data_IF_941929590278
#
_entry.id   IF_941929590278
#
_cell.length_a   1.000
_cell.length_b   1.000
_cell.length_c   1.000
_cell.angle_alpha   90.00
_cell.angle_beta   90.00
_cell.angle_gamma   90.00
#
_symmetry.space_group_name_H-M   'P 1'
#
loop_
_entity.id
_entity.type
_entity.pdbx_description
1 polymer ?
#
# COMPACT_ATOMS: atom_id res chain seq x y z
N UNK A 1 -10.16 29.13 -9.88
CA UNK A 1 -10.23 28.34 -9.13
C UNK A 1 -10.19 27.06 -9.61
N UNK A 2 -11.23 27.10 -10.56
CA UNK A 2 -11.32 25.33 -11.32
C UNK A 2 -10.14 24.99 -11.93
N UNK A 3 -9.86 25.85 -12.35
CA UNK A 3 -8.68 25.28 -13.40
C UNK A 3 -7.19 24.28 -12.97
N UNK A 4 -7.15 25.06 -11.63
CA UNK A 4 -6.53 24.35 -10.67
C UNK A 4 -6.67 22.63 -9.86
N UNK A 5 -7.80 23.14 -9.95
CA UNK A 5 -8.22 21.55 -9.42
C UNK A 5 -8.64 20.35 -10.46
N UNK A 6 -8.82 21.13 -11.84
CA UNK A 6 -9.04 19.77 -13.07
C UNK A 6 -7.53 19.47 -13.34
N UNK A 7 -6.54 20.61 -13.34
CA UNK A 7 -5.00 19.76 -13.73
C UNK A 7 -4.59 19.14 -12.40
N UNK A 8 -5.25 18.90 -11.32
CA UNK A 8 -4.53 18.74 -9.93
C UNK A 8 -5.11 16.56 -10.13
N UNK A 9 -6.56 16.88 -10.60
CA UNK A 9 -7.08 15.71 -11.02
C UNK A 9 -6.66 15.03 -11.84
N UNK A 10 -6.59 15.45 -12.93
CA UNK A 10 -6.13 15.19 -14.26
C UNK A 10 -4.38 14.63 -14.16
N UNK A 11 -3.96 15.21 -13.27
CA UNK A 11 -2.37 14.38 -13.11
C UNK A 11 -2.74 13.49 -12.07
N UNK A 12 -3.53 13.27 -11.36
CA UNK A 12 -4.01 12.31 -10.20
C UNK A 12 -3.95 11.05 -10.63
N UNK A 13 -5.11 11.20 -12.15
CA UNK A 13 -5.56 10.34 -13.21
C UNK A 13 -4.50 9.47 -13.47
N UNK A 14 -3.52 10.81 -14.57
CA UNK A 14 -2.57 9.93 -15.27
C UNK A 14 -1.57 8.95 -14.61
N UNK A 15 -1.26 10.09 -13.14
CA UNK A 15 -0.58 9.20 -12.26
C UNK A 15 -1.21 7.60 -11.87
N UNK A 16 -2.60 7.48 -11.61
CA UNK A 16 -3.05 6.40 -11.25
C UNK A 16 -3.51 5.08 -12.31
N UNK A 17 -3.46 5.57 -13.55
CA UNK A 17 -3.15 4.77 -14.88
C UNK A 17 -1.56 4.20 -14.74
N UNK A 18 -0.72 5.17 -15.34
CA UNK A 18 0.72 4.53 -15.18
C UNK A 18 1.14 3.63 -13.70
N UNK A 19 0.26 4.01 -12.19
CA UNK A 19 0.81 3.01 -11.61
C UNK A 19 0.17 1.38 -12.15
N UNK A 20 -0.93 1.37 -12.15
CA UNK A 20 -1.80 0.62 -12.48
C UNK A 20 -1.20 -0.23 -13.79
N UNK A 21 -0.70 0.05 -15.04
CA UNK A 21 0.05 -0.37 -15.93
C UNK A 21 1.59 -0.58 -15.63
N UNK A 22 2.44 -0.26 -15.07
CA UNK A 22 3.41 -0.64 -14.62
C UNK A 22 3.64 -1.65 -13.75
N UNK A 23 3.12 -1.91 -13.03
CA UNK A 23 3.06 -3.00 -11.80
C UNK A 23 3.46 -4.17 -12.07
N UNK A 24 2.11 -4.63 -13.25
CA UNK A 24 2.10 -5.87 -13.70
C UNK A 24 3.60 -6.04 -14.82
N UNK A 25 4.44 -5.27 -15.22
CA UNK A 25 5.77 -5.12 -16.08
C UNK A 25 6.49 -5.13 -14.88
N UNK A 26 6.53 -4.90 -13.71
CA UNK A 26 7.30 -4.80 -12.71
C UNK A 26 7.48 -6.68 -12.23
N UNK A 27 6.42 -7.26 -12.05
CA UNK A 27 5.85 -8.42 -11.65
C UNK A 27 6.19 -9.57 -12.83
N UNK A 28 6.68 -9.02 -13.94
CA UNK A 28 7.10 -10.20 -15.30
C UNK A 28 8.85 -9.88 -15.15
N UNK A 29 9.03 -9.32 -14.80
CA UNK A 29 10.24 -9.47 -14.90
C UNK A 29 11.41 -10.29 -13.52
N UNK A 30 12.67 -10.22 -14.03
CA UNK A 30 13.42 -10.47 -12.86
C UNK A 30 13.19 -9.85 -11.87
N UNK A 31 13.39 -10.45 -9.92
CA UNK A 31 13.10 -10.00 -9.49
C UNK A 31 14.09 -9.26 -8.79
N UNK A 32 14.51 -8.12 -8.44
CA UNK A 32 15.70 -7.32 -8.15
C UNK A 32 16.47 -7.30 -9.68
N UNK A 33 16.31 -7.72 -10.52
CA UNK A 33 17.23 -7.11 -11.81
C UNK A 33 16.62 -5.83 -12.24
N UNK A 34 17.67 -5.09 -13.50
CA UNK A 34 17.47 -3.30 -13.72
C UNK A 34 16.01 -3.23 -14.03
N UNK A 35 15.76 -4.04 -14.68
CA UNK A 35 13.95 -4.07 -15.42
C UNK A 35 13.17 -3.67 -14.15
N UNK A 36 13.47 -4.80 -12.91
CA UNK A 36 12.28 -4.55 -12.11
C UNK A 36 12.39 -3.17 -11.16
N UNK A 37 13.94 -3.21 -11.01
CA UNK A 37 14.32 -1.92 -10.18
C UNK A 37 13.94 -0.33 -10.72
N UNK A 38 13.61 -0.35 -12.14
CA UNK A 38 13.13 0.69 -12.53
C UNK A 38 11.96 0.34 -12.98
N UNK A 39 11.20 -0.42 -13.10
CA UNK A 39 9.63 -0.15 -13.12
C UNK A 39 8.99 0.00 -11.91
N UNK A 40 9.92 -0.53 -10.44
CA UNK A 40 9.10 -0.91 -9.25
C UNK A 40 9.34 0.68 -9.07
N UNK A 41 10.52 1.59 -9.23
CA UNK A 41 10.64 3.36 -8.99
C UNK A 41 9.80 4.07 -10.03
N UNK A 42 9.60 3.27 -11.24
CA UNK A 42 8.32 4.43 -11.75
C UNK A 42 6.62 4.06 -11.07
N UNK A 43 6.68 3.00 -10.62
CA UNK A 43 5.41 2.23 -10.22
C UNK A 43 5.35 3.60 -8.52
N UNK A 44 6.27 2.91 -7.82
CA UNK A 44 6.44 3.83 -6.60
C UNK A 44 6.26 5.04 -6.97
N UNK A 45 6.87 5.89 -7.63
CA UNK A 45 6.50 7.98 -7.90
C UNK A 45 5.26 8.07 -8.60
N UNK A 46 4.73 7.04 -9.58
CA UNK A 46 3.34 7.32 -9.63
C UNK A 46 2.68 7.22 -8.33
N UNK A 47 2.87 6.08 -7.53
CA UNK A 47 1.79 6.34 -6.39
C UNK A 47 2.06 7.15 -5.06
N UNK A 48 3.18 8.29 -5.17
CA UNK A 48 3.74 9.12 -4.26
C UNK A 48 3.20 10.52 -5.33
N UNK A 49 2.83 10.34 -6.62
CA UNK A 49 1.77 11.27 -6.94
C UNK A 49 0.58 11.77 -6.71
N UNK A 50 0.08 10.16 -7.49
CA UNK A 50 -1.47 9.84 -6.57
C UNK A 50 -1.91 10.48 -5.31
N UNK A 51 -1.29 9.87 -4.15
CA UNK A 51 -0.96 10.38 -2.46
C UNK A 51 -1.35 11.58 -2.84
N UNK A 52 -0.03 12.67 -2.86
CA UNK A 52 -0.09 14.12 -2.71
C UNK A 52 -1.07 14.44 -3.60
N UNK A 53 -1.29 13.97 -4.77
CA UNK A 53 -2.43 14.80 -5.56
C UNK A 53 -4.16 14.37 -4.84
N UNK A 54 -4.31 13.07 -4.01
CA UNK A 54 -5.23 12.53 -3.61
C UNK A 54 -5.29 13.94 -2.29
N UNK A 55 -4.41 13.99 -1.02
CA UNK A 55 -4.17 14.56 0.08
C UNK A 55 -4.84 16.16 -0.08
N UNK A 56 -3.71 16.92 -1.83
CA UNK A 56 -4.55 18.24 -1.66
C UNK A 56 -6.36 18.03 -2.07
N UNK A 57 -6.69 17.47 -3.17
CA UNK A 57 -7.97 17.31 -3.43
C UNK A 57 -8.93 17.04 -2.28
N UNK A 58 -8.68 15.83 -1.77
CA UNK A 58 -9.13 15.91 -0.56
C UNK A 58 -9.26 16.77 1.11
N UNK A 59 -8.58 17.52 0.89
CA UNK A 59 -8.38 18.76 1.77
C UNK A 59 -9.09 19.88 1.28
N UNK A 60 -9.24 20.00 -0.66
CA UNK A 60 -9.73 21.27 -0.84
C UNK A 60 -11.10 20.75 -1.14
N UNK A 61 -11.92 19.88 -0.82
CA UNK A 61 -12.90 19.21 -1.22
C UNK A 61 -13.11 18.27 0.10
N UNK A 62 -13.54 18.60 1.14
CA UNK A 62 -12.97 17.56 2.30
C UNK A 62 -13.94 16.64 2.54
N UNK A 63 -13.38 15.56 1.94
CA UNK A 63 -13.61 14.39 2.47
C UNK A 63 -12.32 13.10 3.01
N UNK A 64 -13.15 13.21 4.39
CA UNK A 64 -12.11 12.25 5.36
C UNK A 64 -11.83 10.74 5.21
N UNK A 65 -12.96 10.22 4.33
CA UNK A 65 -13.25 8.93 3.90
C UNK A 65 -11.73 8.74 3.42
N UNK A 66 -11.87 9.18 2.13
CA UNK A 66 -10.49 9.05 0.87
C UNK A 66 -9.32 9.89 1.58
N UNK A 67 -9.39 10.93 2.38
CA UNK A 67 -8.49 10.81 3.05
C UNK A 67 -7.53 10.25 3.78
N UNK A 68 -8.23 9.52 4.89
CA UNK A 68 -7.88 8.24 5.15
C UNK A 68 -7.13 6.68 4.13
N UNK A 69 -8.55 6.86 3.35
CA UNK A 69 -7.77 5.84 2.19
C UNK A 69 -6.71 5.84 1.56
N UNK A 70 -6.36 7.29 1.79
CA UNK A 70 -5.38 7.88 0.60
C UNK A 70 -3.89 7.27 1.42
N UNK A 71 -3.64 7.74 2.61
CA UNK A 71 -2.62 7.88 3.53
C UNK A 71 -2.75 5.95 3.52
N UNK A 72 -3.63 5.05 3.99
CA UNK A 72 -3.65 4.05 4.09
C UNK A 72 -2.90 3.57 3.14
N UNK A 73 -3.08 3.98 1.84
CA UNK A 73 -2.86 2.88 0.27
C UNK A 73 -1.24 3.40 0.27
N UNK A 74 -1.09 4.61 0.36
CA UNK A 74 0.61 5.38 0.17
C UNK A 74 1.32 4.33 1.31
N UNK A 75 0.74 4.20 2.23
CA UNK A 75 1.58 3.60 3.42
C UNK A 75 2.20 1.87 2.61
N UNK A 76 1.22 1.36 2.16
CA UNK A 76 1.48 0.11 1.22
C UNK A 76 2.49 0.09 0.55
N UNK A 77 2.58 0.99 -0.32
CA UNK A 77 3.89 0.86 -0.91
C UNK A 77 4.88 2.17 -0.64
N UNK A 78 4.90 2.74 0.23
CA UNK A 78 5.54 3.24 1.46
C UNK A 78 6.56 2.07 2.05
N UNK A 79 5.99 1.53 2.51
CA UNK A 79 6.67 0.69 3.67
C UNK A 79 7.06 -0.47 2.81
N UNK A 80 6.52 -1.38 1.57
CA UNK A 80 7.71 -2.12 0.69
C UNK A 80 8.56 -1.39 -0.05
N UNK A 81 8.69 0.23 -0.30
CA UNK A 81 9.73 0.62 -0.80
C UNK A 81 10.92 0.51 0.17
N UNK A 82 10.89 1.39 1.51
CA UNK A 82 11.28 1.24 2.39
C UNK A 82 12.41 0.16 2.95
N UNK A 83 11.18 -1.21 2.75
CA UNK A 83 11.64 -2.59 3.22
C UNK A 83 13.02 -2.44 2.77
N UNK A 84 13.34 -2.54 1.06
CA UNK A 84 14.74 -2.25 0.73
C UNK A 84 15.99 -1.52 1.28
N UNK A 85 15.60 -0.83 2.20
CA UNK A 85 16.72 0.29 3.23
C UNK A 85 17.00 -0.46 4.43
N UNK A 86 16.07 -1.71 4.73
CA UNK A 86 16.04 -2.28 6.03
C UNK A 86 16.88 -3.59 5.75
N UNK A 87 17.66 -3.51 4.83
CA UNK A 87 18.50 -5.00 4.79
C UNK A 87 19.17 -5.28 5.86
N UNK A 88 19.37 -4.37 6.90
CA UNK A 88 19.92 -4.98 8.15
C UNK A 88 19.76 -4.17 9.21
N UNK A 89 19.67 -4.76 10.32
CA UNK A 89 19.00 -4.61 11.63
C UNK A 89 19.33 -3.10 12.16
N UNK A 90 18.72 -1.98 12.40
CA UNK A 90 18.71 -0.82 13.02
C UNK A 90 18.60 0.45 11.98
N UNK A 91 18.30 0.27 10.71
CA UNK A 91 18.26 1.62 9.67
C UNK A 91 16.99 1.72 9.54
N UNK A 92 15.61 1.56 10.97
CA UNK A 92 14.43 2.25 10.98
C UNK A 92 14.36 3.82 11.46
N UNK A 93 14.14 4.43 10.87
CA UNK A 93 14.16 6.06 10.87
C UNK A 93 12.86 6.57 11.71
N UNK A 94 13.34 7.84 11.97
CA UNK A 94 11.83 8.84 12.34
C UNK A 94 10.96 8.66 11.35
N UNK A 95 11.94 9.12 10.39
CA UNK A 95 10.44 8.82 9.22
C UNK A 95 9.52 7.59 9.03
N UNK A 96 10.10 5.96 9.36
CA UNK A 96 9.31 5.04 9.58
C UNK A 96 8.17 5.02 10.73
N UNK A 97 8.63 5.41 11.70
CA UNK A 97 7.85 5.67 12.99
C UNK A 97 6.71 6.87 12.36
N UNK A 98 7.26 7.90 11.93
CA UNK A 98 6.17 8.85 11.29
C UNK A 98 5.29 8.18 10.54
N UNK A 99 5.61 7.98 9.35
CA UNK A 99 4.75 7.04 8.04
C UNK A 99 3.77 6.02 8.99
N UNK A 100 4.39 5.32 10.10
CA UNK A 100 3.21 4.05 10.62
C UNK A 100 2.47 5.03 11.56
N UNK A 101 2.84 5.72 12.32
CA UNK A 101 1.99 6.47 13.35
C UNK A 101 0.68 7.00 12.22
N UNK A 102 0.83 7.44 11.29
CA UNK A 102 -0.07 8.60 10.46
C UNK A 102 -0.70 7.58 9.98
N UNK A 103 -0.46 6.34 9.86
CA UNK A 103 -1.09 5.33 8.88
C UNK A 103 -1.74 4.52 10.02
N UNK A 104 -1.42 4.64 11.54
CA UNK A 104 -1.94 3.84 12.36
C UNK A 104 -3.41 4.81 12.35
N UNK A 105 -3.05 6.15 12.98
CA UNK A 105 -4.01 7.15 13.16
C UNK A 105 -5.50 7.12 11.70
N UNK A 106 -4.98 7.08 10.51
CA UNK A 106 -5.89 7.09 9.67
C UNK A 106 -6.47 5.73 9.93
N UNK A 107 -5.97 4.66 10.02
CA UNK A 107 -7.24 3.86 9.91
C UNK A 107 -7.26 3.02 11.11
N UNK A 108 -7.22 3.82 12.45
CA UNK A 108 -8.01 3.66 13.42
C UNK A 108 -9.63 4.93 13.49
N UNK A 109 -9.05 5.59 12.69
CA UNK A 109 -9.86 6.65 12.12
C UNK A 109 -10.72 6.29 11.46
N UNK A 110 -10.52 5.39 10.13
CA UNK A 110 -11.46 4.91 9.80
C UNK A 110 -12.43 3.77 10.15
N UNK A 111 -12.14 3.18 10.64
CA UNK A 111 -12.58 2.20 11.51
C UNK A 111 -13.65 2.50 13.17
N UNK A 112 -13.32 3.32 13.77
CA UNK A 112 -14.60 4.31 14.18
C UNK A 112 -14.82 5.05 13.82
N UNK A 113 -14.99 5.96 12.46
CA UNK A 113 -15.81 6.69 11.43
C UNK A 113 -16.75 5.27 10.93
N UNK A 114 -16.71 4.05 10.63
CA UNK A 114 -16.85 3.60 9.89
C UNK A 114 -18.56 2.88 10.51
N UNK A 115 -17.89 2.44 11.97
CA UNK A 115 -19.32 1.77 13.59
C UNK A 115 -19.85 3.31 13.57
N UNK A 116 -19.47 4.53 14.06
CA UNK A 116 -20.36 5.55 14.32
C UNK A 116 -20.68 6.16 12.72
N UNK A 117 -20.67 6.23 11.84
CA UNK A 117 -21.46 6.82 10.68
C UNK A 117 -21.73 8.56 10.40
N UNK A 118 -20.82 9.04 10.80
CA UNK A 118 -21.33 9.93 11.22
C UNK A 118 -21.94 11.07 9.85
N UNK A 119 -21.77 10.20 9.09
CA UNK A 119 -22.64 10.79 7.53
C UNK A 119 -22.94 9.76 6.41
N UNK A 120 -23.55 10.55 5.29
CA UNK A 120 -24.15 9.40 4.16
C UNK A 120 -22.84 8.97 3.77
N UNK A 121 -21.53 9.29 3.58
CA UNK A 121 -20.86 8.80 2.97
C UNK A 121 -20.47 7.65 3.91
N UNK A 122 -20.46 7.61 4.96
CA UNK A 122 -19.47 6.65 6.57
C UNK A 122 -20.93 5.70 6.33
N UNK A 123 -22.39 6.18 5.79
CA UNK A 123 -23.68 5.13 6.30
C UNK A 123 -23.63 4.02 5.04
N UNK A 124 -22.68 4.90 3.90
CA UNK A 124 -23.01 3.55 2.49
C UNK A 124 -21.45 2.70 2.69
N UNK A 125 -20.63 3.34 3.08
CA UNK A 125 -19.08 2.51 3.15
C UNK A 125 -18.71 2.34 4.05
N UNK A 126 -19.59 2.48 5.25
CA UNK A 126 -19.33 2.08 6.91
C UNK A 126 -17.81 1.09 7.01
N UNK A 127 -18.84 -0.06 5.79
CA UNK A 127 -17.95 -1.95 5.94
C UNK A 127 -16.87 -2.09 5.47
N UNK A 128 -16.81 -0.79 4.43
CA UNK A 128 -15.52 -0.75 3.68
C UNK A 128 -14.33 0.01 4.47
N UNK A 129 -14.74 0.77 5.21
CA UNK A 129 -14.09 1.69 6.26
C UNK A 129 -13.50 0.99 7.21
N UNK A 130 -14.14 0.01 7.99
CA UNK A 130 -13.87 -0.82 8.89
C UNK A 130 -12.98 -1.58 8.23
N UNK A 131 -13.31 -2.44 7.24
CA UNK A 131 -12.18 -3.73 6.46
C UNK A 131 -11.06 -2.99 6.58
N UNK A 132 -10.61 -1.91 6.08
CA UNK A 132 -9.72 -1.02 5.33
C UNK A 132 -9.33 -0.35 6.63
N UNK A 133 -9.87 0.00 7.72
CA UNK A 133 -9.51 0.77 8.98
C UNK A 133 -8.91 -0.48 9.66
N UNK A 134 -9.45 -2.04 10.12
CA UNK A 134 -9.17 -2.71 10.36
C UNK A 134 -7.47 -3.41 9.62
N UNK A 135 -7.55 -3.72 9.10
CA UNK A 135 -6.19 -4.49 8.12
C UNK A 135 -4.90 -3.22 7.94
N UNK A 136 -5.31 -1.98 7.75
CA UNK A 136 -4.30 -0.77 8.42
C UNK A 136 -3.45 -0.67 9.21
N UNK A 137 -4.69 -0.86 10.65
CA UNK A 137 -4.34 -0.95 12.19
C UNK A 137 -3.02 -1.84 12.24
N UNK A 138 -3.69 -3.43 11.96
CA UNK A 138 -2.75 -4.39 11.55
C UNK A 138 -1.84 -4.70 11.34
N UNK A 139 -1.80 -4.02 9.71
CA UNK A 139 -0.38 -3.34 8.90
C UNK A 139 0.34 -2.75 10.25
N UNK A 140 0.32 -1.72 10.40
CA UNK A 140 0.95 -0.44 10.81
C UNK A 140 1.02 -1.03 12.59
N UNK A 141 0.30 -1.75 12.92
CA UNK A 141 0.83 -2.31 14.24
C UNK A 141 1.84 -3.27 14.23
N UNK A 142 1.53 -4.20 13.22
CA UNK A 142 2.97 -5.12 13.10
C UNK A 142 4.48 -4.35 12.65
N UNK A 143 4.14 -3.31 11.85
CA UNK A 143 5.56 -2.52 11.41
C UNK A 143 6.19 -2.05 12.87
N UNK A 144 5.44 -1.24 13.46
CA UNK A 144 6.25 -1.18 14.83
C UNK A 144 6.43 -2.39 15.65
N UNK A 145 5.77 -3.14 15.56
CA UNK A 145 6.54 -4.90 16.23
C UNK A 145 8.07 -5.02 16.01
N UNK A 146 7.51 -4.90 14.33
CA UNK A 146 9.36 -5.44 13.80
C UNK A 146 10.26 -4.06 14.16
N UNK A 147 9.71 -2.97 14.00
CA UNK A 147 10.50 -1.71 14.26
C UNK A 147 11.47 -2.10 15.41
N UNK A 148 10.43 -1.82 16.52
CA UNK A 148 10.77 -2.22 18.07
C UNK A 148 11.78 -4.12 18.15
N UNK A 149 11.05 -4.57 17.36
CA UNK A 149 12.22 -6.21 17.56
C UNK A 149 12.16 -6.67 16.04
N UNK A 150 13.64 -6.27 15.51
CA UNK A 150 14.27 -6.52 13.94
C UNK A 150 13.97 -7.95 13.96
N UNK A 151 13.76 -8.72 12.97
CA UNK A 151 13.79 -10.20 12.28
C UNK A 151 15.44 -10.29 12.40
N UNK A 152 15.74 -11.52 12.69
CA UNK A 152 17.14 -12.37 12.79
C UNK A 152 17.37 -12.95 11.03
N UNK A 153 15.89 -12.82 9.99
CA UNK A 153 15.90 -13.32 8.71
C UNK A 153 16.42 -12.17 7.90
N UNK A 154 18.16 -12.57 7.44
CA UNK A 154 18.42 -11.69 6.47
C UNK A 154 17.64 -11.33 4.88
N UNK A 155 16.73 -11.89 4.80
CA UNK A 155 15.72 -12.09 3.78
C UNK A 155 14.33 -11.77 4.09
N UNK A 156 14.12 -11.37 5.13
CA UNK A 156 12.79 -10.51 5.54
C UNK A 156 12.50 -9.20 5.24
N UNK A 157 13.26 -8.82 4.43
CA UNK A 157 13.54 -7.21 4.00
C UNK A 157 12.54 -7.58 2.57
N UNK A 158 13.14 -8.91 2.15
CA UNK A 158 12.27 -9.18 0.78
C UNK A 158 11.30 -9.42 0.60
N UNK A 159 10.43 -10.36 1.78
CA UNK A 159 9.33 -10.27 1.60
C UNK A 159 8.43 -9.49 2.46
N UNK A 160 9.17 -8.15 3.15
CA UNK A 160 8.48 -6.92 3.35
C UNK A 160 7.55 -6.11 2.50
N UNK A 161 9.19 -6.00 1.64
CA UNK A 161 9.51 -5.25 -0.02
C UNK A 161 8.00 -6.00 -0.36
N UNK A 162 8.06 -7.27 -0.85
CA UNK A 162 7.14 -8.29 -2.07
C UNK A 162 5.60 -7.44 -1.38
N UNK A 163 5.15 -8.38 0.28
CA UNK A 163 4.20 -7.56 0.76
C UNK A 163 3.75 -6.59 0.35
N UNK A 164 4.39 -5.34 0.52
CA UNK A 164 4.25 -4.08 0.97
C UNK A 164 3.36 -3.93 -0.53
N UNK A 165 4.56 -4.03 -1.73
CA UNK A 165 4.06 -3.59 -3.12
C UNK A 165 3.08 -4.48 -4.08
N UNK A 166 2.81 -5.36 -3.10
CA UNK A 166 1.94 -6.19 -4.18
C UNK A 166 0.43 -5.93 -3.49
N UNK A 167 0.27 -4.97 -1.88
CA UNK A 167 -0.80 -4.83 -1.26
C UNK A 167 -0.79 -3.37 -1.60
N UNK A 168 -0.15 -2.65 -1.98
CA UNK A 168 -0.52 -1.02 -2.53
C UNK A 168 -0.93 -1.51 -3.89
N UNK A 169 -0.43 -2.31 -4.86
CA UNK A 169 -1.05 -3.03 -6.12
C UNK A 169 -2.71 -3.25 -5.76
N UNK A 170 -2.88 -4.02 -4.99
CA UNK A 170 -4.11 -3.89 -4.84
C UNK A 170 -5.10 -2.84 -4.56
N UNK A 171 -4.48 -1.95 -3.90
CA UNK A 171 -5.02 -0.66 -4.01
C UNK A 171 -5.30 0.06 -5.14
N UNK A 172 -4.26 0.15 -5.78
CA UNK A 172 -4.46 0.65 -7.09
C UNK A 172 -5.30 0.19 -7.97
N UNK A 173 -5.79 -1.39 -7.99
CA UNK A 173 -6.67 -1.59 -8.62
C UNK A 173 -7.97 -1.55 -7.72
N UNK A 174 -8.26 -1.52 -6.46
CA UNK A 174 -9.51 -0.59 -5.57
C UNK A 174 -10.00 0.26 -6.56
N UNK A 175 -8.97 1.48 -6.63
CA UNK A 175 -8.90 2.80 -6.75
C UNK A 175 -9.41 2.62 -8.23
N UNK A 176 -8.79 2.12 -9.28
CA UNK A 176 -9.51 2.14 -10.56
C UNK A 176 -11.08 0.91 -10.38
N UNK A 177 -10.71 0.53 -10.43
CA UNK A 177 -12.87 -0.63 -9.90
C UNK A 177 -13.91 0.49 -9.26
N UNK A 178 -13.40 0.92 -8.16
CA UNK A 178 -14.60 2.71 -7.73
C UNK A 178 -14.86 3.41 -8.64
N UNK A 179 -14.16 3.48 -10.00
CA UNK A 179 -14.40 4.51 -10.60
C UNK A 179 -15.23 3.78 -11.84
N UNK A 180 -14.39 3.10 -12.35
CA UNK A 180 -15.07 2.16 -13.53
C UNK A 180 -16.04 0.91 -13.41
N UNK A 181 -15.86 0.41 -12.18
CA UNK A 181 -17.29 -0.73 -12.43
C UNK A 181 -18.15 -0.76 -11.27
N UNK A 182 -18.95 0.59 -12.17
CA UNK A 182 -20.29 0.91 -11.81
C UNK A 182 -21.30 -0.22 -12.18
N UNK A 183 -21.25 -1.02 -12.31
CA UNK A 183 -22.05 -2.17 -12.76
C UNK A 183 -21.84 -3.12 -11.29
N UNK A 184 -20.78 -2.88 -10.41
CA UNK A 184 -21.01 -3.65 -9.00
C UNK A 184 -21.70 -2.66 -7.96
N UNK A 185 -22.45 -3.61 -7.25
CA UNK A 185 -22.69 -2.69 -5.50
C UNK A 185 -21.40 -1.65 -5.19
N UNK A 186 -21.77 -0.73 -4.50
CA UNK A 186 -20.46 -0.08 -4.12
C UNK A 186 -19.72 -0.47 -3.20
N UNK A 187 -20.24 -1.39 -2.05
CA UNK A 187 -19.06 -2.43 -1.14
C UNK A 187 -18.18 -3.36 -2.07
N UNK A 188 -18.93 -3.67 -3.32
CA UNK A 188 -17.75 -5.03 -4.06
C UNK A 188 -17.07 -3.93 -4.51
N UNK A 189 -17.41 -2.85 -5.22
CA UNK A 189 -16.04 -2.17 -5.90
C UNK A 189 -14.93 -2.14 -5.29
N UNK A 190 -14.80 -1.99 -3.79
CA UNK A 190 -13.86 -1.23 -2.40
C UNK A 190 -12.91 -2.81 -2.59
N UNK A 191 -13.84 -3.69 -2.27
CA UNK A 191 -13.37 -4.72 -1.57
C UNK A 191 -13.37 -6.29 -2.42
N UNK A 192 -13.58 -6.25 -3.62
CA UNK A 192 -13.35 -7.34 -4.30
C UNK A 192 -11.45 -7.43 -4.77
N UNK A 193 -10.88 -6.55 -4.86
CA UNK A 193 -9.91 -6.44 -5.51
C UNK A 193 -8.93 -6.93 -3.90
N UNK A 194 -9.29 -6.95 -2.95
CA UNK A 194 -8.30 -6.67 -1.75
C UNK A 194 -8.95 -8.83 -0.96
N UNK A 195 -10.62 -9.38 -1.24
CA UNK A 195 -10.43 -10.33 -1.60
C UNK A 195 -9.88 -11.71 -2.40
N UNK A 196 -9.94 -11.20 -3.91
CA UNK A 196 -8.93 -11.94 -4.45
C UNK A 196 -7.58 -11.74 -3.92
N UNK A 197 -7.09 -10.38 -3.76
CA UNK A 197 -5.19 -9.94 -4.31
C UNK A 197 -5.20 -10.63 -2.95
N UNK A 198 -5.71 -10.75 -2.03
CA UNK A 198 -5.05 -11.07 -0.44
C UNK A 198 -4.39 -12.56 -0.48
N UNK A 199 -5.17 -13.25 -0.86
CA UNK A 199 -4.99 -15.13 -1.09
C UNK A 199 -3.55 -15.51 -1.89
N UNK A 200 -4.03 -14.13 -3.19
CA UNK A 200 -2.79 -14.20 -4.20
C UNK A 200 -1.46 -13.94 -3.61
N UNK A 201 -1.39 -12.76 -2.86
CA UNK A 201 -0.07 -12.31 -2.20
C UNK A 201 0.16 -13.63 -1.42
N UNK A 202 -0.45 -14.08 -0.41
CA UNK A 202 -0.07 -15.14 0.63
C UNK A 202 0.37 -16.51 -0.39
N UNK A 203 -0.02 -16.99 -0.99
CA UNK A 203 0.15 -18.20 -1.89
C UNK A 203 1.76 -17.77 -2.73
N UNK A 204 1.90 -16.71 -3.00
CA UNK A 204 3.22 -16.36 -3.40
C UNK A 204 4.19 -15.85 -2.95
N UNK A 205 3.69 -15.39 -1.39
CA UNK A 205 4.98 -14.99 -0.57
C UNK A 205 5.16 -16.44 0.70
N UNK A 206 4.53 -17.23 0.26
CA UNK A 206 4.70 -18.81 0.98
C UNK A 206 5.80 -19.51 -0.02
N UNK A 207 5.26 -19.16 -1.21
CA UNK A 207 5.82 -20.12 -1.79
C UNK A 207 7.90 -19.39 -1.97
N UNK A 208 7.49 -18.32 -1.71
CA UNK A 208 8.81 -17.53 -1.75
C UNK A 208 10.00 -18.01 -0.21
N UNK A 209 9.06 -18.27 0.82
CA UNK A 209 9.46 -18.48 1.99
C UNK A 209 9.77 -19.41 1.82
N UNK A 210 9.09 -20.78 1.29
CA UNK A 210 9.40 -22.07 0.99
C UNK A 210 10.92 -21.99 0.06
N UNK A 211 10.96 -21.60 -1.07
CA UNK A 211 12.61 -21.45 -1.70
C UNK A 211 13.23 -20.79 -0.73
N UNK A 212 13.35 -20.05 -0.06
CA UNK A 212 14.41 -19.41 0.62
C UNK A 212 15.05 -20.74 1.41
N UNK A 213 14.08 -20.99 2.16
CA UNK A 213 14.87 -22.30 3.28
C UNK A 213 15.21 -23.57 2.43
N UNK A 214 15.20 -23.64 1.32
CA UNK A 214 15.37 -24.59 0.13
C UNK A 214 16.38 -24.58 -0.21
N UNK A 215 17.56 -22.97 -0.26
CA UNK A 215 18.37 -22.60 -0.26
C UNK A 215 18.81 -20.94 0.74
N UNK A 216 19.26 -21.77 2.13
CA UNK A 216 20.32 -21.17 2.73
C UNK A 216 21.39 -19.92 2.25
N UNK A 217 21.54 -18.74 2.64
CA UNK A 217 22.37 -17.79 2.53
C UNK A 217 23.85 -18.77 2.61
N UNK A 218 24.80 -18.94 1.80
CA UNK A 218 26.09 -19.44 2.26
C UNK A 218 26.39 -17.93 3.10
N UNK A 219 27.25 -18.24 4.07
CA UNK A 219 27.75 -17.74 5.03
C UNK A 219 28.95 -17.04 4.34
N UNK A 220 28.83 -15.79 4.82
CA UNK A 220 30.35 -15.38 4.35
C UNK A 220 31.43 -16.18 4.86
N UNK A 221 32.18 -16.65 4.47
CA UNK A 221 33.77 -16.71 4.32
C UNK A 221 33.94 -15.79 5.23
N UNK A 222 34.33 -15.47 6.43
CA UNK A 222 35.25 -14.75 7.38
C UNK A 222 36.52 -14.90 6.53
N UNK A 223 37.18 -13.67 6.07
CA UNK A 223 38.42 -13.62 5.42
C UNK A 223 38.87 -12.07 6.26
#
# INVERSE_FOLDING_TARGET
>A
MDGLMITLRSIHIAAGMIALFVAPGAMLTVKGGPAHRRWGKIYFWAMATVAVTALVLAAWRPNYFLLMVAVFSFYLAFSGYRALYHKRPGLVGPLDWTATLLTLVASAGLAVFGLVQPGPVWQRLGVVAIVFGTIGAIVAGRHAWHFARPSADARAFMLDHMIGMLSSYIATVTAFSVVNFTFLPPVARWLWPTLVGTPLVTIWVSYYKGRFKRRPASTPALS
#
